data_IF_790139406294
#
_entry.id   IF_790139406294
#
_cell.length_a   1.000
_cell.length_b   1.000
_cell.length_c   1.000
_cell.angle_alpha   90.00
_cell.angle_beta   90.00
_cell.angle_gamma   90.00
#
_symmetry.space_group_name_H-M   'P 1'
#
loop_
_entity.id
_entity.type
_entity.pdbx_description
1 polymer ?
#
# COMPACT_ATOMS: atom_id res chain seq x y z
N UNK A 1 15.88 -28.11 -3.06
CA UNK A 1 16.37 -28.55 -4.67
C UNK A 1 16.46 -30.09 -4.57
N UNK A 2 16.16 -30.54 -5.60
CA UNK A 2 16.01 -31.84 -5.81
C UNK A 2 17.17 -31.92 -7.33
N UNK A 3 17.65 -33.14 -7.40
CA UNK A 3 17.96 -33.50 -8.93
C UNK A 3 17.45 -34.95 -9.82
N UNK A 4 17.32 -34.22 -10.78
CA UNK A 4 16.90 -34.90 -11.79
C UNK A 4 17.79 -35.81 -12.20
N UNK A 5 16.56 -37.83 -12.19
CA UNK A 5 17.62 -38.59 -12.14
C UNK A 5 17.87 -39.10 -13.64
N UNK A 6 16.85 -38.20 -14.76
CA UNK A 6 16.68 -38.60 -16.57
C UNK A 6 16.34 -37.24 -16.69
N UNK A 7 16.31 -37.32 -18.28
CA UNK A 7 15.63 -36.20 -19.48
C UNK A 7 14.92 -36.54 -19.48
N UNK A 8 14.06 -37.24 -19.42
CA UNK A 8 12.40 -37.57 -19.50
C UNK A 8 11.44 -36.67 -18.55
N UNK A 9 12.31 -36.77 -17.03
CA UNK A 9 11.70 -36.05 -16.16
C UNK A 9 11.79 -34.53 -16.45
N UNK A 10 12.80 -34.07 -17.04
CA UNK A 10 12.64 -32.76 -17.59
C UNK A 10 11.67 -32.24 -18.43
N UNK A 11 12.08 -33.38 -19.78
CA UNK A 11 11.04 -32.99 -20.98
C UNK A 11 9.50 -32.95 -20.22
N UNK A 12 9.28 -33.34 -19.03
CA UNK A 12 7.61 -33.78 -18.46
C UNK A 12 7.73 -32.40 -18.11
N UNK A 13 8.69 -31.95 -16.97
CA UNK A 13 8.67 -30.52 -16.51
C UNK A 13 8.53 -29.36 -17.51
N UNK A 14 9.28 -29.12 -18.46
CA UNK A 14 9.57 -28.19 -19.87
C UNK A 14 7.74 -28.57 -19.99
N UNK A 15 7.47 -29.87 -20.68
CA UNK A 15 5.96 -29.21 -21.39
C UNK A 15 5.04 -28.68 -20.51
N UNK A 16 4.93 -28.46 -19.13
CA UNK A 16 4.04 -27.74 -18.55
C UNK A 16 3.80 -26.40 -18.77
N UNK A 17 2.81 -26.10 -19.05
CA UNK A 17 2.21 -24.69 -19.07
C UNK A 17 2.92 -23.74 -18.49
N UNK A 18 3.35 -22.46 -18.96
CA UNK A 18 4.96 -21.66 -18.17
C UNK A 18 6.08 -22.16 -17.55
N UNK A 19 6.18 -23.61 -17.93
CA UNK A 19 7.57 -24.16 -17.45
C UNK A 19 7.49 -24.46 -16.38
N UNK A 20 6.25 -25.07 -15.99
CA UNK A 20 5.56 -25.73 -14.40
C UNK A 20 5.09 -24.81 -13.41
N UNK A 21 6.14 -23.43 -13.51
CA UNK A 21 5.76 -22.78 -12.43
C UNK A 21 4.56 -22.38 -11.79
N UNK A 22 4.27 -22.85 -10.85
CA UNK A 22 3.16 -22.75 -9.89
C UNK A 22 1.65 -23.79 -10.39
N UNK A 23 2.08 -25.06 -10.45
CA UNK A 23 1.59 -25.91 -10.89
C UNK A 23 2.08 -27.07 -10.03
N UNK A 24 1.26 -27.83 -9.52
CA UNK A 24 1.83 -28.80 -8.81
C UNK A 24 1.68 -30.21 -9.57
N UNK A 25 2.62 -30.96 -8.97
CA UNK A 25 3.38 -31.94 -9.38
C UNK A 25 3.57 -33.13 -8.42
N UNK A 26 3.47 -34.24 -8.50
CA UNK A 26 3.89 -35.40 -8.09
C UNK A 26 5.23 -35.62 -8.55
N UNK A 27 6.17 -36.14 -7.68
CA UNK A 27 7.71 -36.32 -7.94
C UNK A 27 8.31 -37.64 -7.08
N UNK A 28 8.21 -38.72 -8.20
CA UNK A 28 8.71 -39.98 -8.12
C UNK A 28 10.08 -39.88 -7.56
N UNK A 29 10.69 -40.20 -6.06
CA UNK A 29 12.24 -40.19 -5.59
C UNK A 29 12.78 -41.67 -6.08
N UNK A 30 13.65 -41.47 -6.19
CA UNK A 30 14.55 -42.64 -6.40
C UNK A 30 15.06 -42.54 -5.20
N UNK A 31 16.25 -43.94 -5.03
CA UNK A 31 16.60 -44.57 -3.67
C UNK A 31 17.86 -43.52 -3.44
N UNK A 32 17.92 -42.56 -4.30
CA UNK A 32 19.14 -41.52 -3.54
C UNK A 32 18.74 -39.92 -3.86
N UNK A 33 17.70 -40.11 -3.79
CA UNK A 33 16.44 -38.58 -3.38
C UNK A 33 16.36 -38.03 -4.75
N UNK A 34 16.99 -38.71 -5.79
CA UNK A 34 16.79 -37.88 -7.38
C UNK A 34 15.43 -38.41 -7.66
N UNK A 35 14.57 -36.81 -8.85
CA UNK A 35 13.65 -37.03 -9.38
C UNK A 35 13.68 -38.18 -10.46
N UNK A 36 13.23 -39.26 -10.50
CA UNK A 36 13.13 -39.96 -11.16
C UNK A 36 11.95 -40.52 -12.24
N UNK A 37 10.75 -39.64 -11.94
CA UNK A 37 9.28 -39.43 -12.34
C UNK A 37 8.77 -38.21 -12.08
N UNK A 38 7.97 -37.62 -13.10
CA UNK A 38 7.30 -36.58 -12.75
C UNK A 38 5.82 -36.87 -13.04
N UNK A 39 5.04 -36.98 -12.49
CA UNK A 39 3.13 -37.36 -12.76
C UNK A 39 2.60 -35.81 -12.76
N UNK A 40 1.90 -36.07 -13.55
CA UNK A 40 1.03 -34.56 -14.51
C UNK A 40 -0.19 -35.26 -13.98
N UNK A 41 -0.93 -34.95 -12.62
CA UNK A 41 -1.67 -35.70 -12.86
C UNK A 41 -3.22 -36.10 -13.36
N UNK A 42 -3.59 -36.73 -13.68
CA UNK A 42 -5.10 -36.77 -14.22
C UNK A 42 -5.94 -36.41 -12.45
N UNK A 43 -4.96 -36.23 -11.58
CA UNK A 43 -5.40 -36.22 -10.06
C UNK A 43 -6.00 -34.95 -9.99
N UNK A 44 -6.78 -34.80 -9.10
CA UNK A 44 -7.64 -34.12 -7.93
C UNK A 44 -7.65 -32.63 -8.96
N UNK A 45 -8.50 -31.69 -9.38
CA UNK A 45 -8.03 -30.46 -9.67
C UNK A 45 -7.55 -29.59 -8.23
N UNK A 46 -5.90 -29.26 -9.27
CA UNK A 46 -5.52 -28.43 -8.45
C UNK A 46 -6.09 -26.55 -8.24
N UNK A 47 -6.72 -26.26 -7.13
CA UNK A 47 -7.32 -25.16 -6.64
C UNK A 47 -6.67 -24.28 -6.24
N UNK A 48 -7.00 -23.05 -6.27
CA UNK A 48 -6.14 -21.63 -5.71
C UNK A 48 -6.71 -20.63 -5.31
N UNK A 49 -6.60 -20.12 -4.10
CA UNK A 49 -7.20 -18.75 -4.05
C UNK A 49 -6.50 -17.99 -3.92
N UNK A 50 -7.02 -16.49 -3.99
CA UNK A 50 -6.28 -15.54 -4.45
C UNK A 50 -7.04 -13.77 -5.04
N UNK A 51 -6.05 -13.01 -4.94
CA UNK A 51 -6.81 -11.43 -5.61
C UNK A 51 -6.43 -11.04 -6.54
N UNK A 52 -7.07 -10.92 -7.22
CA UNK A 52 -6.41 -10.30 -9.08
C UNK A 52 -5.87 -9.00 -8.60
N UNK A 53 -4.60 -8.86 -9.37
CA UNK A 53 -3.52 -8.18 -9.15
C UNK A 53 -3.45 -7.17 -10.36
N UNK A 54 -3.47 -7.85 -11.22
CA UNK A 54 -3.71 -6.60 -13.15
C UNK A 54 -4.03 -7.58 -13.72
N UNK A 55 -4.81 -7.14 -14.72
CA UNK A 55 -5.60 -7.80 -16.29
C UNK A 55 -4.99 -6.96 -17.33
N UNK A 56 -4.61 -7.59 -18.29
CA UNK A 56 -3.94 -7.32 -19.52
C UNK A 56 -4.80 -8.01 -20.61
N UNK A 57 -4.46 -7.05 -21.79
CA UNK A 57 -5.16 -7.89 -23.01
C UNK A 57 -3.94 -7.32 -24.22
N UNK A 58 -3.22 -8.52 -24.73
CA UNK A 58 -2.55 -8.52 -26.28
C UNK A 58 -3.16 -8.60 -26.97
N UNK A 59 -2.99 -8.65 -28.23
CA UNK A 59 -3.61 -8.99 -29.81
C UNK A 59 -2.44 -10.79 -29.65
N UNK A 60 -2.86 -11.72 -30.50
CA UNK A 60 -2.22 -12.92 -30.31
C UNK A 60 -1.52 -12.69 -32.31
N UNK A 61 -0.38 -13.03 -31.80
CA UNK A 61 1.02 -12.41 -33.15
C UNK A 61 0.69 -13.41 -34.48
N UNK A 62 -0.44 -14.79 -34.15
CA UNK A 62 -0.45 -15.67 -35.09
C UNK A 62 -1.35 -15.59 -36.29
N UNK A 63 -2.19 -14.85 -35.86
CA UNK A 63 -3.72 -13.82 -36.86
C UNK A 63 -3.95 -12.39 -37.06
N UNK A 64 -3.64 -12.16 -35.95
CA UNK A 64 -3.65 -10.25 -35.76
C UNK A 64 -5.06 -9.91 -35.51
N UNK A 65 -6.05 -10.93 -35.43
CA UNK A 65 -7.50 -11.22 -34.97
C UNK A 65 -8.05 -11.32 -33.76
N UNK A 66 -7.15 -11.54 -32.63
CA UNK A 66 -7.84 -12.71 -31.84
C UNK A 66 -6.86 -11.95 -30.55
N UNK A 67 -7.36 -11.46 -29.73
CA UNK A 67 -7.18 -11.14 -28.39
C UNK A 67 -7.16 -12.28 -26.81
N UNK A 68 -5.92 -12.25 -26.70
CA UNK A 68 -5.48 -12.79 -25.55
C UNK A 68 -5.35 -11.66 -24.44
N UNK A 69 -6.61 -12.47 -23.50
CA UNK A 69 -6.77 -11.56 -21.80
C UNK A 69 -6.05 -12.51 -20.69
N UNK A 70 -4.95 -11.95 -19.71
CA UNK A 70 -3.85 -12.87 -19.19
C UNK A 70 -4.27 -11.85 -17.66
N UNK A 71 -4.78 -12.62 -16.65
CA UNK A 71 -5.08 -12.27 -15.41
C UNK A 71 -3.76 -12.58 -14.48
N UNK A 72 -3.25 -11.66 -13.67
CA UNK A 72 -2.25 -11.94 -13.00
C UNK A 72 -3.08 -12.38 -11.43
N UNK A 73 -2.80 -12.93 -10.59
CA UNK A 73 -3.59 -13.30 -9.45
C UNK A 73 -2.35 -13.54 -8.87
N UNK A 74 -2.46 -13.12 -7.08
CA UNK A 74 -1.47 -13.28 -6.21
C UNK A 74 -2.48 -14.37 -5.46
N UNK A 75 -1.84 -15.75 -4.87
CA UNK A 75 -2.70 -16.33 -4.11
C UNK A 75 -2.12 -16.76 -2.65
N UNK A 76 -3.04 -17.59 -1.95
CA UNK A 76 -2.99 -17.48 -0.82
C UNK A 76 -1.47 -18.03 -0.42
N UNK A 77 -0.55 -19.28 -1.33
CA UNK A 77 0.16 -20.03 -1.59
C UNK A 77 1.64 -18.90 -1.23
N UNK A 78 1.81 -17.74 -1.79
CA UNK A 78 2.37 -16.72 -1.56
C UNK A 78 2.93 -16.79 -3.20
N UNK A 79 2.46 -17.67 -4.11
CA UNK A 79 2.66 -17.65 -6.00
C UNK A 79 1.71 -17.02 -6.63
N UNK A 80 2.54 -15.62 -7.42
CA UNK A 80 1.20 -15.21 -8.37
C UNK A 80 1.59 -15.87 -9.46
N UNK A 81 0.35 -16.32 -9.91
CA UNK A 81 -0.18 -17.22 -11.53
C UNK A 81 -0.62 -15.87 -12.08
N UNK A 82 0.22 -16.37 -13.25
CA UNK A 82 -0.88 -15.32 -14.71
C UNK A 82 -1.61 -16.56 -15.64
N UNK A 83 -3.11 -16.53 -15.77
CA UNK A 83 -4.15 -17.58 -16.20
C UNK A 83 -4.56 -15.98 -17.80
N UNK A 84 -5.04 -17.24 -18.28
CA UNK A 84 -5.19 -16.98 -19.47
C UNK A 84 -6.73 -17.11 -19.29
N UNK A 85 -7.63 -15.89 -19.78
CA UNK A 85 -8.94 -15.99 -19.64
C UNK A 85 -9.65 -15.49 -20.64
N UNK A 86 -10.83 -15.83 -21.19
CA UNK A 86 -11.69 -15.43 -21.98
C UNK A 86 -12.01 -13.41 -22.10
N UNK A 87 -11.92 -12.80 -23.20
CA UNK A 87 -11.53 -12.02 -23.61
C UNK A 87 -13.08 -10.81 -23.27
N UNK A 88 -13.96 -11.86 -22.96
CA UNK A 88 -15.45 -11.60 -22.40
C UNK A 88 -15.93 -10.71 -21.04
N UNK A 89 -14.82 -11.58 -20.00
CA UNK A 89 -14.58 -11.56 -18.93
C UNK A 89 -14.08 -10.40 -18.44
N UNK A 90 -14.74 -10.03 -17.09
CA UNK A 90 -13.55 -8.67 -16.55
C UNK A 90 -13.17 -8.97 -15.16
N UNK A 91 -11.67 -9.13 -15.04
CA UNK A 91 -11.85 -9.27 -13.24
C UNK A 91 -10.31 -7.82 -13.48
N UNK A 92 -11.37 -6.83 -12.49
CA UNK A 92 -10.50 -5.67 -11.80
C UNK A 92 -9.51 -6.02 -10.90
N UNK A 93 -8.43 -5.27 -10.56
CA UNK A 93 -7.38 -5.55 -9.51
C UNK A 93 -8.21 -5.51 -8.10
N UNK A 94 -8.27 -6.23 -7.34
CA UNK A 94 -8.46 -6.76 -6.17
C UNK A 94 -9.66 -7.36 -5.73
N UNK A 95 -10.34 -7.95 -6.97
CA UNK A 95 -11.36 -8.83 -6.90
C UNK A 95 -10.97 -10.38 -6.39
N UNK A 96 -11.60 -11.03 -5.47
CA UNK A 96 -10.89 -12.44 -5.20
C UNK A 96 -11.56 -13.50 -6.09
N UNK A 97 -10.79 -14.07 -6.58
CA UNK A 97 -10.95 -15.17 -7.56
C UNK A 97 -10.27 -16.63 -6.73
N UNK A 98 -11.25 -17.54 -7.64
CA UNK A 98 -10.27 -18.88 -7.36
C UNK A 98 -9.88 -19.65 -8.41
N UNK A 99 -8.99 -19.82 -9.26
CA UNK A 99 -8.28 -20.56 -9.88
C UNK A 99 -8.47 -22.31 -9.67
N UNK A 100 -8.99 -22.76 -10.84
CA UNK A 100 -8.98 -24.15 -11.39
C UNK A 100 -8.13 -25.06 -12.24
N UNK A 101 -7.01 -25.45 -12.07
CA UNK A 101 -6.14 -25.85 -12.90
C UNK A 101 -6.29 -27.71 -12.86
N UNK A 102 -7.10 -28.00 -14.21
CA UNK A 102 -7.34 -29.75 -14.42
C UNK A 102 -6.77 -30.20 -15.92
N UNK A 103 -7.44 -31.66 -16.19
CA UNK A 103 -6.80 -31.59 -17.40
C UNK A 103 -7.28 -30.88 -18.92
N UNK A 104 -8.51 -29.91 -18.89
CA UNK A 104 -9.24 -29.12 -19.83
C UNK A 104 -8.43 -27.88 -19.80
N UNK A 105 -7.31 -27.69 -18.80
CA UNK A 105 -6.86 -26.46 -18.43
C UNK A 105 -7.34 -25.49 -17.29
N UNK A 106 -6.42 -23.93 -17.67
CA UNK A 106 -6.78 -23.27 -16.21
C UNK A 106 -8.55 -22.76 -16.75
N UNK A 107 -9.29 -22.30 -15.23
CA UNK A 107 -10.03 -21.72 -15.35
C UNK A 107 -10.16 -20.39 -13.88
N UNK A 108 -10.86 -19.71 -14.38
CA UNK A 108 -10.42 -18.28 -13.04
C UNK A 108 -12.04 -18.22 -13.16
N UNK A 109 -12.44 -18.29 -11.47
CA UNK A 109 -13.92 -17.72 -10.93
C UNK A 109 -13.76 -17.06 -10.51
N UNK A 110 -14.87 -15.81 -10.27
CA UNK A 110 -14.88 -14.85 -9.16
C UNK A 110 -15.60 -15.46 -7.97
N UNK A 111 -15.05 -14.45 -6.95
CA UNK A 111 -15.60 -15.59 -5.53
C UNK A 111 -16.47 -14.10 -4.83
N UNK A 112 -17.81 -14.81 -4.22
CA UNK A 112 -18.48 -13.86 -3.73
C UNK A 112 -17.39 -13.80 -1.74
N UNK A 113 -17.76 -12.94 -1.21
CA UNK A 113 -16.55 -12.54 -0.12
C UNK A 113 -17.17 -13.46 1.35
N UNK A 114 -16.87 -13.92 1.66
CA UNK A 114 -16.88 -15.10 3.53
C UNK A 114 -16.15 -14.65 4.38
N UNK A 115 -16.64 -14.03 5.45
CA UNK A 115 -15.99 -13.63 6.50
C UNK A 115 -15.91 -14.08 7.89
N UNK A 116 -14.82 -14.14 8.29
CA UNK A 116 -15.28 -14.83 9.96
C UNK A 116 -14.66 -13.42 10.72
N UNK A 117 -14.97 -13.57 12.26
CA UNK A 117 -14.16 -12.74 13.26
C UNK A 117 -13.40 -13.28 14.17
N UNK A 118 -13.03 -12.94 15.08
CA UNK A 118 -12.24 -13.28 16.21
C UNK A 118 -10.87 -12.59 16.44
N UNK A 119 -10.45 -13.72 17.81
CA UNK A 119 -9.01 -13.17 18.31
C UNK A 119 -7.84 -14.35 17.59
N UNK A 120 -7.08 -14.22 16.90
CA UNK A 120 -5.88 -14.61 16.70
C UNK A 120 -5.47 -15.73 18.06
N UNK A 121 -5.19 -16.75 18.40
CA UNK A 121 -4.80 -17.16 19.38
C UNK A 121 -2.83 -16.60 19.69
N UNK A 122 -2.36 -16.53 20.99
CA UNK A 122 -1.44 -16.12 21.29
C UNK A 122 -0.02 -17.40 20.29
N UNK A 123 -0.87 -18.31 20.43
CA UNK A 123 0.06 -19.84 19.25
C UNK A 123 -0.53 -19.53 17.92
N UNK A 124 -0.79 -19.10 17.57
CA UNK A 124 -1.60 -18.74 16.45
C UNK A 124 -2.09 -19.92 15.78
N UNK A 125 -2.92 -20.45 16.49
CA UNK A 125 -3.49 -21.58 16.40
C UNK A 125 -4.87 -21.83 15.68
N UNK A 126 -5.90 -20.14 16.28
CA UNK A 126 -7.11 -20.51 16.40
C UNK A 126 -7.69 -18.82 16.00
N UNK A 127 -8.53 -19.32 15.12
CA UNK A 127 -9.16 -17.34 15.08
C UNK A 127 -10.15 -17.70 15.87
N UNK A 128 -10.64 -16.75 17.03
CA UNK A 128 -11.78 -17.24 17.56
C UNK A 128 -12.35 -18.49 18.18
N UNK A 129 -13.42 -19.19 18.07
CA UNK A 129 -13.30 -20.13 18.38
C UNK A 129 -13.06 -21.38 17.24
N UNK A 130 -12.75 -20.82 15.74
CA UNK A 130 -12.80 -21.68 14.98
C UNK A 130 -10.89 -22.25 14.90
N UNK A 131 -10.66 -23.55 14.36
CA UNK A 131 -8.98 -23.75 14.96
C UNK A 131 -8.51 -23.70 12.82
N UNK A 132 -7.26 -23.05 13.46
CA UNK A 132 -6.16 -22.84 12.09
C UNK A 132 -5.53 -24.17 11.58
N UNK A 133 -5.56 -24.45 10.54
CA UNK A 133 -4.24 -25.51 10.23
C UNK A 133 -3.01 -25.34 10.49
N UNK A 134 -2.44 -26.27 10.49
CA UNK A 134 -1.33 -26.30 11.16
C UNK A 134 0.15 -25.45 9.70
N UNK A 135 -0.96 -25.49 8.53
CA UNK A 135 -0.16 -24.94 7.58
C UNK A 135 -1.12 -23.83 6.82
N UNK A 136 -2.20 -23.31 7.72
CA UNK A 136 -2.37 -22.18 6.90
C UNK A 136 -1.93 -21.24 6.27
N UNK A 137 -2.43 -20.77 5.26
CA UNK A 137 -2.22 -19.74 3.79
C UNK A 137 -3.09 -18.72 4.21
N UNK A 138 -2.32 -17.56 4.81
CA UNK A 138 -2.76 -16.36 4.73
C UNK A 138 -1.96 -15.40 3.93
N UNK A 139 -2.86 -14.48 3.15
CA UNK A 139 -2.59 -13.81 2.24
C UNK A 139 -3.64 -12.32 3.13
N UNK A 140 -2.88 -11.21 3.12
CA UNK A 140 -2.90 -9.85 3.85
C UNK A 140 -3.47 -9.09 2.24
N UNK A 141 -4.08 -8.38 1.85
CA UNK A 141 -4.69 -7.88 0.13
C UNK A 141 -5.29 -6.77 0.43
N UNK A 142 -5.05 -5.60 -0.77
CA UNK A 142 -5.83 -4.14 -1.01
C UNK A 142 -6.77 -4.56 -1.84
N UNK A 143 -8.20 -3.44 -1.84
CA UNK A 143 -8.85 -3.34 -2.71
C UNK A 143 -7.75 -2.78 -4.65
N UNK A 144 -6.86 -2.56 -4.33
CA UNK A 144 -5.83 -1.87 -5.49
C UNK A 144 -5.25 -3.23 -6.15
N UNK A 145 -5.13 -4.38 -5.47
CA UNK A 145 -4.74 -5.93 -6.34
C UNK A 145 -3.17 -6.34 -5.28
N UNK A 146 -2.69 -5.31 -4.66
CA UNK A 146 -1.54 -5.79 -3.25
C UNK A 146 -1.71 -6.45 -2.70
N UNK A 147 -0.96 -7.67 -2.21
CA UNK A 147 -1.27 -8.54 -1.68
C UNK A 147 0.29 -8.79 -0.92
N UNK A 148 0.43 -9.94 0.05
CA UNK A 148 1.80 -10.13 0.81
C UNK A 148 0.95 -11.49 1.88
N UNK A 149 1.79 -12.42 1.86
CA UNK A 149 1.58 -13.78 3.01
C UNK A 149 2.40 -12.83 4.35
N UNK A 150 0.82 -13.45 5.12
CA UNK A 150 1.35 -13.39 6.51
C UNK A 150 1.16 -14.50 7.31
N UNK A 151 2.30 -14.31 8.15
CA UNK A 151 2.19 -15.54 9.24
C UNK A 151 1.59 -15.16 10.51
N UNK A 152 0.88 -16.49 10.87
CA UNK A 152 0.09 -16.45 11.89
C UNK A 152 0.28 -15.80 13.31
N UNK A 153 1.86 -15.96 13.41
CA UNK A 153 2.54 -15.43 14.79
C UNK A 153 2.28 -13.61 14.44
N UNK A 154 2.62 -13.05 13.49
CA UNK A 154 2.13 -12.07 12.61
C UNK A 154 0.75 -11.22 13.34
N UNK A 155 -0.12 -12.54 13.38
CA UNK A 155 -1.40 -11.88 14.05
C UNK A 155 -1.81 -12.18 14.79
N UNK A 156 -0.67 -13.10 16.17
CA UNK A 156 -1.20 -13.55 17.29
C UNK A 156 -1.29 -12.39 18.10
N UNK A 157 -2.56 -12.52 19.19
CA UNK A 157 -3.59 -11.87 19.85
C UNK A 157 -3.94 -10.88 19.31
N UNK A 158 -4.28 -10.48 17.58
CA UNK A 158 -5.40 -9.56 16.95
C UNK A 158 -6.53 -9.85 16.91
N UNK A 159 -7.30 -8.80 17.07
CA UNK A 159 -8.75 -9.09 16.86
C UNK A 159 -9.35 -8.94 15.50
N UNK A 160 -9.70 -9.65 14.98
CA UNK A 160 -10.47 -9.58 13.65
C UNK A 160 -11.74 -9.65 13.30
N UNK A 161 -12.45 -8.39 12.89
CA UNK A 161 -13.59 -8.67 13.28
C UNK A 161 -13.80 -8.84 11.46
N UNK A 162 -15.21 -9.05 10.95
CA UNK A 162 -15.69 -8.96 9.48
C UNK A 162 -15.31 -8.36 8.40
N UNK A 163 -15.00 -7.37 8.52
CA UNK A 163 -14.50 -6.35 7.88
C UNK A 163 -13.13 -6.15 7.33
N UNK A 164 -12.29 -6.99 8.51
CA UNK A 164 -11.23 -7.80 7.85
C UNK A 164 -10.81 -8.86 7.51
N UNK A 165 -11.20 -9.35 7.25
CA UNK A 165 -11.73 -10.56 6.32
C UNK A 165 -12.21 -10.57 5.26
N UNK A 166 -11.68 -11.02 4.09
CA UNK A 166 -12.46 -10.71 2.64
C UNK A 166 -12.88 -12.09 2.10
N UNK A 167 -12.21 -13.32 2.89
CA UNK A 167 -13.02 -14.59 2.15
C UNK A 167 -11.71 -15.78 3.30
N UNK A 168 -12.36 -17.08 3.24
CA UNK A 168 -11.76 -18.31 4.19
C UNK A 168 -12.06 -19.82 3.33
N UNK A 169 -11.65 -20.37 3.54
CA UNK A 169 -11.71 -22.26 3.32
C UNK A 169 -11.23 -22.60 4.99
N UNK A 170 -12.13 -23.86 4.31
CA UNK A 170 -11.79 -25.07 5.39
C UNK A 170 -11.63 -26.38 5.41
N UNK A 171 -10.74 -27.02 6.18
CA UNK A 171 -10.40 -28.36 5.47
C UNK A 171 -11.22 -29.23 5.76
N UNK A 172 -11.11 -30.59 5.19
CA UNK A 172 -11.68 -31.76 5.62
C UNK A 172 -11.92 -32.26 7.19
N UNK A 173 -10.84 -31.34 8.32
CA UNK A 173 -11.50 -31.29 9.39
C UNK A 173 -12.75 -29.93 10.59
N UNK A 174 -12.15 -29.19 9.30
CA UNK A 174 -13.48 -27.65 9.77
C UNK A 174 -11.97 -26.62 10.15
N UNK A 175 -11.15 -27.31 10.48
CA UNK A 175 -10.19 -26.02 10.62
C UNK A 175 -9.65 -24.93 9.41
N UNK A 176 -9.84 -23.65 9.45
CA UNK A 176 -9.07 -22.92 8.45
C UNK A 176 -7.92 -22.63 7.76
N UNK A 177 -8.51 -23.58 6.31
CA UNK A 177 -7.02 -23.71 5.63
C UNK A 177 -6.31 -22.40 4.87
N UNK A 178 -7.36 -21.59 4.74
CA UNK A 178 -6.89 -20.62 4.04
C UNK A 178 -7.78 -18.99 3.99
N UNK A 179 -6.94 -17.91 4.35
CA UNK A 179 -7.26 -16.74 4.65
C UNK A 179 -7.10 -15.69 4.05
N UNK A 180 -7.92 -14.92 3.78
CA UNK A 180 -7.78 -13.58 2.98
C UNK A 180 -8.00 -12.56 4.10
N UNK A 181 -7.53 -11.48 4.09
CA UNK A 181 -7.63 -10.31 4.58
C UNK A 181 -7.66 -9.12 4.06
N UNK A 182 -8.12 -7.97 4.81
CA UNK A 182 -8.68 -6.94 3.91
C UNK A 182 -7.39 -5.67 4.76
N UNK A 183 -6.71 -5.11 4.25
CA UNK A 183 -5.33 -4.26 4.90
C UNK A 183 -5.13 -4.54 6.13
N UNK A 184 -5.33 -6.19 6.89
CA UNK A 184 -5.03 -6.02 8.36
C UNK A 184 -4.10 -5.93 9.31
N UNK A 185 -2.84 -5.84 7.94
CA UNK A 185 -1.36 -5.50 8.74
C UNK A 185 -0.74 -4.40 8.85
N UNK A 186 -1.34 -3.41 7.38
CA UNK A 186 -0.89 -2.32 7.27
C UNK A 186 0.42 -2.59 6.85
N UNK A 187 1.15 -3.92 6.38
CA UNK A 187 2.52 -3.85 6.03
C UNK A 187 2.08 -3.51 4.62
N UNK A 188 1.02 -3.88 3.83
CA UNK A 188 1.20 -3.83 2.20
C UNK A 188 1.49 -2.42 2.01
N UNK A 189 1.22 -1.60 3.09
CA UNK A 189 1.47 0.28 2.84
C UNK A 189 3.65 0.39 2.49
N UNK A 190 3.79 1.46 1.72
CA UNK A 190 5.11 2.01 1.75
C UNK A 190 4.58 3.34 2.90
N UNK A 191 6.07 3.19 3.61
CA UNK A 191 6.08 4.39 4.74
C UNK A 191 7.14 5.49 4.50
N UNK A 192 7.27 6.42 4.56
CA UNK A 192 8.58 7.64 4.43
C UNK A 192 8.42 8.68 5.13
N UNK A 193 8.78 9.41 4.62
CA UNK A 193 9.13 11.55 5.45
C UNK A 193 8.26 12.01 3.88
N UNK A 194 7.49 12.63 3.90
CA UNK A 194 7.34 13.79 3.01
C UNK A 194 8.47 14.71 3.48
N UNK A 195 8.90 15.38 2.14
CA UNK A 195 9.67 16.80 2.61
C UNK A 195 9.03 17.97 1.95
N UNK A 196 9.02 17.52 0.43
CA UNK A 196 7.65 18.88 0.06
C UNK A 196 6.97 18.31 -1.17
N UNK A 197 6.36 19.25 -1.58
CA UNK A 197 4.97 18.55 -2.52
C UNK A 197 4.73 20.41 -3.73
N UNK A 198 5.56 19.81 -4.85
CA UNK A 198 5.55 20.50 -5.75
C UNK A 198 3.84 20.67 -6.93
N UNK A 199 3.53 21.15 -6.58
CA UNK A 199 2.10 21.16 -7.71
C UNK A 199 2.64 21.40 -9.53
N UNK A 200 2.19 20.24 -9.92
CA UNK A 200 2.13 20.10 -11.66
C UNK A 200 1.20 21.34 -11.86
N UNK A 201 1.50 22.00 -11.77
CA UNK A 201 0.87 23.24 -12.77
C UNK A 201 1.03 23.11 -14.11
N UNK A 202 0.13 22.28 -14.87
CA UNK A 202 -0.09 22.96 -16.26
C UNK A 202 0.19 23.93 -16.79
N UNK A 203 1.39 24.47 -17.18
CA UNK A 203 1.34 25.03 -17.95
C UNK A 203 1.47 25.46 -19.55
N UNK A 204 0.28 24.75 -19.40
CA UNK A 204 -0.78 24.69 -20.31
C UNK A 204 -1.31 26.09 -20.76
N UNK A 205 -0.87 27.30 -20.29
CA UNK A 205 -0.97 28.64 -20.09
C UNK A 205 -0.56 28.90 -21.96
N UNK A 206 -1.41 28.84 -22.88
CA UNK A 206 -1.62 29.97 -24.17
C UNK A 206 -0.09 30.52 -24.58
N UNK A 207 -0.02 29.52 -25.61
CA UNK A 207 0.33 30.01 -26.62
C UNK A 207 -0.84 30.90 -27.49
N UNK A 208 -1.42 32.03 -26.93
CA UNK A 208 -2.33 32.92 -27.78
C UNK A 208 -1.13 33.68 -28.29
N UNK A 209 -1.09 33.54 -29.38
CA UNK A 209 -0.29 34.67 -29.93
C UNK A 209 -1.49 35.63 -30.66
N UNK A 210 -1.27 36.73 -30.16
CA UNK A 210 -2.27 37.77 -30.22
C UNK A 210 -1.81 38.82 -31.15
N UNK A 211 -1.18 38.32 -32.44
CA UNK A 211 -0.93 39.62 -32.97
C UNK A 211 -2.15 41.12 -33.14
N UNK A 212 -2.13 41.72 -32.42
CA UNK A 212 -3.13 43.19 -32.24
C UNK A 212 -2.64 44.09 -32.05
N UNK A 213 -2.22 44.95 -32.74
CA UNK A 213 -2.04 46.58 -32.05
C UNK A 213 -3.02 46.91 -31.11
N UNK A 214 -2.64 47.87 -30.66
CA UNK A 214 -3.58 48.68 -29.74
C UNK A 214 -3.69 48.81 -28.28
N UNK A 215 -3.19 50.13 -27.58
CA UNK A 215 -3.24 51.16 -27.12
C UNK A 215 -4.29 50.41 -25.59
N UNK A 216 -3.04 50.70 -24.63
CA UNK A 216 -3.60 50.77 -23.16
C UNK A 216 -4.65 50.75 -22.26
N UNK A 217 -4.59 50.34 -21.41
CA UNK A 217 -4.79 51.09 -19.76
C UNK A 217 -4.85 49.78 -19.04
N UNK A 218 -4.00 50.18 -17.88
CA UNK A 218 -4.18 48.97 -16.37
C UNK A 218 -4.89 47.56 -16.72
N UNK A 219 -3.26 46.95 -16.28
CA UNK A 219 -3.20 45.52 -15.99
C UNK A 219 -3.54 45.44 -14.25
N UNK A 220 -5.08 44.90 -13.87
CA UNK A 220 -4.86 44.33 -13.02
C UNK A 220 -5.12 42.51 -13.40
N UNK A 221 -3.88 42.21 -13.57
CA UNK A 221 -3.49 40.50 -13.86
C UNK A 221 -4.89 39.70 -12.98
N UNK A 222 -6.13 39.46 -13.42
CA UNK A 222 -6.81 38.46 -12.73
C UNK A 222 -6.46 37.08 -12.97
N UNK A 223 -5.23 37.17 -11.29
CA UNK A 223 -5.15 35.53 -10.79
C UNK A 223 -6.31 35.10 -11.19
N UNK A 224 -6.48 33.87 -11.71
CA UNK A 224 -7.41 32.72 -11.10
C UNK A 224 -8.27 32.30 -9.87
N UNK A 225 -8.81 31.85 -9.20
CA UNK A 225 -9.93 32.05 -8.13
C UNK A 225 -8.71 30.35 -8.21
N UNK A 226 -8.22 29.66 -8.99
CA UNK A 226 -7.41 28.04 -8.59
C UNK A 226 -6.02 28.97 -8.06
N UNK A 227 -5.50 29.87 -9.09
CA UNK A 227 -3.99 30.54 -8.13
C UNK A 227 -4.12 31.21 -7.06
N UNK A 228 -5.59 31.69 -6.72
CA UNK A 228 -5.34 32.52 -5.48
C UNK A 228 -5.64 31.46 -4.19
N UNK A 229 -6.08 30.38 -4.33
CA UNK A 229 -6.30 29.00 -3.63
C UNK A 229 -4.93 28.71 -3.05
N UNK A 230 -4.44 28.18 -4.77
CA UNK A 230 -3.12 27.42 -4.45
C UNK A 230 -2.13 28.37 -4.02
N UNK A 231 -2.14 29.30 -3.96
CA UNK A 231 -1.32 30.67 -3.53
C UNK A 231 -1.69 30.90 -1.81
N UNK A 232 -2.80 30.73 -1.24
CA UNK A 232 -3.41 30.32 0.13
C UNK A 232 -2.95 29.10 0.30
N UNK A 233 -3.22 28.00 -0.31
CA UNK A 233 -3.04 26.86 0.67
C UNK A 233 -1.28 27.17 0.75
N UNK A 234 -0.49 26.82 -0.06
CA UNK A 234 1.03 27.47 -0.13
C UNK A 234 1.27 27.97 1.10
N UNK A 235 1.01 29.42 1.36
CA UNK A 235 1.30 30.30 2.45
C UNK A 235 1.06 30.01 3.52
N UNK A 236 -0.37 28.68 4.21
CA UNK A 236 -0.27 28.34 4.97
C UNK A 236 -0.06 27.25 5.74
N UNK A 237 0.76 26.55 4.47
CA UNK A 237 1.23 25.07 4.71
C UNK A 237 2.64 25.38 5.38
N UNK A 238 3.64 25.33 6.59
CA UNK A 238 4.53 25.55 7.59
C UNK A 238 5.66 24.66 6.88
N UNK A 239 6.81 25.11 6.84
CA UNK A 239 8.11 24.33 6.08
C UNK A 239 8.29 23.16 6.80
N UNK A 240 8.80 22.22 6.27
CA UNK A 240 9.35 21.02 7.10
C UNK A 240 10.21 21.46 8.04
N UNK A 241 10.91 22.47 8.30
CA UNK A 241 11.75 22.77 9.56
C UNK A 241 10.64 23.33 10.82
N UNK A 242 9.64 24.05 9.93
CA UNK A 242 8.82 25.21 10.76
C UNK A 242 7.40 23.74 11.51
N UNK A 243 7.28 23.22 10.88
CA UNK A 243 6.36 21.86 11.74
C UNK A 243 7.33 20.50 12.29
N UNK A 244 8.72 20.70 11.91
CA UNK A 244 9.65 19.93 12.89
C UNK A 244 9.80 20.36 14.13
N UNK A 245 10.16 21.47 14.43
CA UNK A 245 10.29 22.44 15.16
C UNK A 245 9.32 22.31 16.34
N UNK A 246 7.74 23.20 15.37
CA UNK A 246 6.66 23.27 15.72
C UNK A 246 6.34 22.09 17.10
N UNK A 247 6.58 20.79 16.53
CA UNK A 247 6.06 19.33 17.29
C UNK A 247 6.99 19.21 18.23
N UNK A 248 8.67 19.52 18.22
CA UNK A 248 9.36 19.64 18.85
C UNK A 248 9.61 20.01 19.99
N UNK A 249 8.73 21.40 20.06
CA UNK A 249 8.98 22.55 21.12
C UNK A 249 7.25 22.31 21.55
N UNK A 250 6.51 21.82 20.94
CA UNK A 250 4.76 21.46 21.80
C UNK A 250 4.07 22.92 21.07
N UNK A 251 4.70 23.63 20.22
CA UNK A 251 3.86 24.70 19.76
C UNK A 251 2.65 24.60 18.84
N UNK A 252 3.30 23.24 17.84
CA UNK A 252 2.15 22.73 17.33
C UNK A 252 1.82 21.61 17.80
N UNK A 253 0.52 21.48 18.34
CA UNK A 253 -0.87 20.13 19.40
C UNK A 253 -1.01 19.35 18.11
N UNK A 254 -0.97 18.59 18.32
CA UNK A 254 -2.06 17.20 17.43
C UNK A 254 -3.02 17.39 17.09
N UNK A 255 -3.77 18.15 17.70
CA UNK A 255 -5.18 18.63 17.36
C UNK A 255 -4.86 19.24 16.11
N UNK A 256 -3.99 20.19 15.24
CA UNK A 256 -3.33 20.72 14.01
C UNK A 256 -4.01 19.46 12.90
N UNK A 257 -3.11 18.13 13.18
CA UNK A 257 -2.41 17.30 12.41
C UNK A 257 -3.85 16.26 12.49
N UNK A 258 -5.25 16.27 13.36
CA UNK A 258 -6.29 15.17 13.72
C UNK A 258 -6.98 16.20 12.21
N UNK A 259 -6.93 17.46 12.27
CA UNK A 259 -7.71 18.80 11.74
C UNK A 259 -7.45 18.59 10.26
N UNK A 260 -6.31 18.11 9.63
CA UNK A 260 -6.06 17.88 8.48
C UNK A 260 -6.16 17.27 7.98
N UNK A 261 -6.06 15.71 8.44
CA UNK A 261 -6.01 14.47 8.10
C UNK A 261 -6.76 13.40 7.93
N UNK A 262 -7.73 14.14 8.84
CA UNK A 262 -9.47 13.51 8.85
C UNK A 262 -10.64 13.06 7.26
N UNK A 263 -9.91 13.93 6.37
CA UNK A 263 -10.71 13.79 5.05
C UNK A 263 -10.60 14.81 4.58
N UNK A 264 -10.45 14.97 2.93
CA UNK A 264 -10.55 16.17 1.71
C UNK A 264 -12.17 16.54 2.53
N UNK A 265 -13.26 16.89 3.09
CA UNK A 265 -14.08 17.41 3.72
C UNK A 265 -12.93 18.42 4.96
N UNK A 266 -12.32 17.99 5.77
CA UNK A 266 -11.29 18.81 6.45
C UNK A 266 -10.87 19.26 5.78
N UNK A 267 -9.89 19.39 4.50
CA UNK A 267 -9.14 20.43 4.44
C UNK A 267 -10.23 21.53 3.67
N UNK A 268 -11.20 21.10 2.97
CA UNK A 268 -11.92 22.23 2.60
C UNK A 268 -12.87 23.23 3.84
N UNK A 269 -12.94 22.31 4.64
CA UNK A 269 -13.59 22.88 5.85
C UNK A 269 -12.33 23.90 6.40
N UNK A 270 -11.41 23.46 6.76
CA UNK A 270 -10.03 24.46 7.31
C UNK A 270 -10.39 25.47 6.73
N UNK A 271 -10.24 25.55 4.92
CA UNK A 271 -9.51 26.54 3.79
C UNK A 271 -10.85 27.21 3.80
N UNK A 272 -11.66 26.64 4.31
CA UNK A 272 -13.24 28.20 4.52
C UNK A 272 -12.97 28.73 5.63
N UNK A 273 -12.38 27.78 6.82
CA UNK A 273 -12.34 28.90 8.25
C UNK A 273 -11.28 29.89 8.03
N UNK A 274 -10.31 30.19 7.06
CA UNK A 274 -9.37 30.76 7.21
C UNK A 274 -9.75 31.57 6.20
N UNK A 275 -10.75 31.57 5.59
CA UNK A 275 -10.93 33.51 4.80
C UNK A 275 -11.86 33.62 3.80
N UNK A 276 -13.08 32.56 3.56
CA UNK A 276 -13.89 32.97 2.45
C UNK A 276 -15.20 33.23 2.75
N UNK A 277 -15.74 34.59 2.65
CA UNK A 277 -16.97 34.88 2.54
C UNK A 277 -17.55 34.60 1.02
N UNK A 278 -17.45 33.78 0.59
CA UNK A 278 -18.00 33.46 -0.69
C UNK A 278 -17.96 32.04 -0.99
N UNK A 279 -19.32 31.54 -1.14
CA UNK A 279 -19.60 30.03 -0.97
C UNK A 279 -19.62 28.98 -1.62
N UNK A 280 -19.72 29.62 -3.22
CA UNK A 280 -19.90 28.66 -4.22
C UNK A 280 -18.91 28.47 -5.23
N UNK A 281 -18.07 29.56 -5.33
CA UNK A 281 -16.66 29.68 -5.89
C UNK A 281 -15.47 29.07 -5.43
N UNK A 282 -14.96 29.00 -3.91
CA UNK A 282 -14.34 28.74 -3.43
C UNK A 282 -14.30 27.08 -3.56
N UNK A 283 -15.64 27.00 -3.43
CA UNK A 283 -15.87 24.70 -3.19
C UNK A 283 -15.34 24.09 -4.25
N UNK A 284 -15.50 25.25 -5.67
CA UNK A 284 -15.40 24.47 -6.65
C UNK A 284 -13.97 24.43 -7.16
N UNK A 285 -12.92 25.91 -6.69
CA UNK A 285 -12.11 26.31 -6.87
C UNK A 285 -11.00 24.88 -5.75
N UNK A 286 -11.59 24.69 -4.84
CA UNK A 286 -10.57 23.73 -3.82
C UNK A 286 -10.39 22.38 -4.62
N UNK A 287 -12.18 21.83 -4.81
CA UNK A 287 -12.35 21.04 -5.77
C UNK A 287 -11.16 20.89 -7.36
N UNK A 288 -11.00 21.53 -7.80
CA UNK A 288 -10.85 22.25 -8.62
C UNK A 288 -9.00 21.91 -8.93
N UNK A 289 -8.66 22.74 -7.22
CA UNK A 289 -7.38 22.55 -7.08
C UNK A 289 -6.79 20.94 -6.65
N UNK A 290 -7.85 19.85 -6.06
CA UNK A 290 -7.53 18.93 -4.94
C UNK A 290 -7.69 17.79 -6.45
N UNK A 291 -7.94 18.17 -7.79
CA UNK A 291 -7.84 17.22 -8.95
C UNK A 291 -7.18 17.39 -10.14
N UNK A 292 -6.24 18.60 -9.20
CA UNK A 292 -4.93 18.85 -10.00
C UNK A 292 -3.97 17.77 -9.20
N UNK A 293 -3.05 17.31 -10.82
CA UNK A 293 -2.00 16.64 -9.89
C UNK A 293 -0.68 17.16 -9.21
N UNK A 294 -0.33 16.33 -8.56
CA UNK A 294 1.10 16.60 -7.32
C UNK A 294 2.69 16.11 -7.44
N UNK A 295 3.43 16.10 -7.68
CA UNK A 295 4.54 15.68 -6.96
C UNK A 295 5.14 15.82 -5.51
N UNK A 296 4.93 14.46 -4.97
CA UNK A 296 5.68 14.68 -3.37
C UNK A 296 6.98 13.64 -3.96
N UNK A 297 7.60 15.13 -2.93
CA UNK A 297 9.01 14.47 -2.46
C UNK A 297 9.03 13.76 -1.54
N UNK A 298 9.63 12.15 -1.66
CA UNK A 298 9.15 11.73 -0.13
C UNK A 298 10.98 11.03 0.21
N UNK A 299 11.49 10.56 1.56
CA UNK A 299 12.90 9.85 1.48
C UNK A 299 11.74 8.28 2.08
N UNK A 300 11.92 7.45 1.28
CA UNK A 300 11.46 6.28 1.12
C UNK A 300 12.92 5.11 1.53
N UNK A 301 13.14 4.09 2.64
CA UNK A 301 13.87 3.31 3.02
C UNK A 301 15.62 4.39 3.10
N UNK A 302 15.68 5.47 3.16
CA UNK A 302 16.68 6.14 2.38
C UNK A 302 16.56 6.74 1.56
N UNK A 303 16.26 6.18 0.77
CA UNK A 303 16.48 7.00 -0.53
C UNK A 303 15.21 8.32 -1.28
N UNK A 304 15.77 9.18 -1.77
CA UNK A 304 14.88 10.19 -2.31
C UNK A 304 14.28 9.85 -3.62
N UNK A 305 12.39 9.71 -3.53
CA UNK A 305 11.43 9.44 -4.24
C UNK A 305 10.71 10.33 -4.86
N UNK A 306 10.21 10.57 -5.93
CA UNK A 306 9.12 11.59 -5.70
C UNK A 306 8.04 10.53 -6.72
N UNK A 307 6.76 10.81 -6.04
CA UNK A 307 5.39 10.76 -6.61
C UNK A 307 4.98 11.32 -7.33
N UNK A 308 4.41 11.02 -8.68
CA UNK A 308 3.95 11.72 -9.11
C UNK A 308 2.28 11.12 -9.17
N UNK A 309 1.37 12.21 -8.97
CA UNK A 309 0.45 11.67 -8.89
C UNK A 309 -0.53 12.72 -9.86
N UNK A 310 -2.47 12.04 -10.01
CA UNK A 310 -3.16 12.59 -10.83
C UNK A 310 -4.14 13.65 -10.07
N UNK A 311 -4.07 13.54 -8.86
CA UNK A 311 -4.86 14.11 -7.56
C UNK A 311 -4.18 14.93 -6.88
N UNK A 312 -4.65 15.26 -6.01
CA UNK A 312 -3.73 16.09 -4.46
C UNK A 312 -4.49 15.53 -3.49
N UNK A 313 -3.43 14.58 -2.71
CA UNK A 313 -3.54 14.11 -1.35
C UNK A 313 -3.69 15.23 -0.13
N UNK A 314 -4.28 14.96 0.82
CA UNK A 314 -4.00 16.04 1.92
C UNK A 314 -3.28 15.63 3.13
N UNK A 315 -1.84 15.91 2.31
CA UNK A 315 -0.83 15.64 3.60
C UNK A 315 0.33 16.24 3.77
N UNK A 316 1.04 16.70 5.37
CA UNK A 316 1.81 17.40 4.87
C UNK A 316 3.33 17.38 5.01
N UNK A 317 3.97 17.49 5.05
CA UNK A 317 5.70 17.64 5.50
C UNK A 317 5.78 16.53 6.63
N UNK A 318 6.32 15.73 6.51
CA UNK A 318 6.18 14.73 7.66
C UNK A 318 6.02 12.99 7.29
N UNK A 319 6.05 12.42 7.92
CA UNK A 319 6.02 10.74 8.09
C UNK A 319 4.51 10.90 7.02
N UNK A 320 4.37 9.96 6.18
CA UNK A 320 3.08 9.57 5.41
C UNK A 320 3.24 7.80 5.03
N UNK A 321 2.51 7.39 5.00
CA UNK A 321 2.06 6.13 4.47
C UNK A 321 1.25 6.37 2.96
N UNK A 322 1.81 5.47 1.64
CA UNK A 322 1.68 5.38 0.45
C UNK A 322 1.11 4.39 -0.23
N UNK A 323 -0.08 3.86 -0.13
CA UNK A 323 -1.01 2.74 -0.88
C UNK A 323 -0.81 2.85 -2.33
N UNK A 324 0.03 1.60 -3.23
CA UNK A 324 0.36 1.33 -4.46
C UNK A 324 -0.98 0.81 -4.77
N UNK A 325 -1.08 0.69 -5.92
CA UNK A 325 -2.16 -0.25 -7.07
C UNK A 325 -0.82 -1.25 -7.25
N UNK A 326 -1.13 -2.52 -7.82
CA UNK A 326 -0.29 -3.03 -8.02
C UNK A 326 0.15 -3.33 -9.62
N UNK A 327 0.25 -2.02 -10.30
CA UNK A 327 1.03 -1.98 -11.31
C UNK A 327 2.12 -0.55 -11.00
N UNK A 328 2.08 -0.48 -9.65
CA UNK A 328 3.06 0.51 -8.98
C UNK A 328 2.24 1.94 -8.63
N UNK A 329 0.99 2.11 -9.54
CA UNK A 329 1.01 3.43 -9.48
C UNK A 329 0.57 4.31 -7.81
N UNK A 330 0.13 5.16 -7.43
CA UNK A 330 -0.07 5.93 -6.12
C UNK A 330 -1.39 5.03 -6.19
N UNK A 331 -2.13 4.53 -5.19
CA UNK A 331 -3.91 4.86 -4.92
C UNK A 331 -4.24 5.34 -3.68
N UNK A 332 -3.32 5.43 -3.13
CA UNK A 332 -4.02 6.64 -1.86
C UNK A 332 -2.59 7.17 -1.29
N UNK A 333 -2.68 7.89 -0.37
CA UNK A 333 -1.43 8.66 0.41
C UNK A 333 -2.49 9.42 1.48
N UNK A 334 -1.67 8.60 2.91
CA UNK A 334 -2.17 9.14 4.40
C UNK A 334 -1.22 9.74 5.21
N UNK A 335 -1.53 10.53 6.29
CA UNK A 335 -0.62 11.39 6.82
C UNK A 335 -0.34 9.92 7.96
N UNK A 336 0.97 10.30 8.67
CA UNK A 336 0.71 9.18 10.00
C UNK A 336 0.64 10.39 10.78
N UNK A 337 0.37 9.91 12.33
CA UNK A 337 -0.06 10.78 13.74
C UNK A 337 1.34 11.17 14.29
N UNK A 338 1.84 12.25 14.48
CA UNK A 338 2.90 12.34 14.99
C UNK A 338 3.10 12.11 16.48
N UNK A 339 3.96 11.27 17.24
CA UNK A 339 4.17 11.21 18.14
C UNK A 339 5.74 11.89 18.86
N UNK A 340 6.06 12.76 19.99
CA UNK A 340 7.03 12.85 20.78
C UNK A 340 7.33 11.34 21.85
N UNK A 341 8.68 11.11 21.01
CA UNK A 341 9.07 9.91 21.96
C UNK A 341 10.23 10.78 23.31
N UNK A 342 9.76 9.98 24.58
CA UNK A 342 10.64 10.06 25.63
C UNK A 342 11.58 9.11 25.92
N UNK A 343 10.88 8.35 25.35
CA UNK A 343 12.36 6.95 25.52
C UNK A 343 12.42 6.17 24.70
N UNK A 344 12.98 5.32 23.70
CA UNK A 344 13.44 4.26 23.11
C UNK A 344 13.48 3.16 23.59
N UNK A 345 13.12 1.48 23.38
CA UNK A 345 13.20 0.56 23.51
C UNK A 345 13.32 -0.26 22.48
N UNK A 346 13.98 -1.24 22.19
CA UNK A 346 14.24 -2.17 21.26
C UNK A 346 12.58 -2.53 19.92
N UNK A 347 11.60 -2.76 20.74
CA UNK A 347 10.47 -2.73 19.71
C UNK A 347 9.53 -1.69 20.26
N UNK A 348 9.81 -1.08 21.10
CA UNK A 348 8.26 0.03 21.52
C UNK A 348 8.91 1.27 21.40
N UNK A 349 8.26 2.57 21.55
CA UNK A 349 8.47 3.86 22.35
C UNK A 349 7.51 4.24 23.23
N UNK A 350 8.12 5.17 23.82
CA UNK A 350 6.65 5.82 25.15
C UNK A 350 6.54 6.96 24.73
N UNK A 351 5.65 7.86 24.94
CA UNK A 351 5.50 9.00 25.14
C UNK A 351 4.55 9.50 26.19
N UNK A 352 4.92 9.96 27.03
CA UNK A 352 4.53 10.15 28.05
C UNK A 352 4.00 8.66 29.16
N UNK A 353 3.01 8.34 29.35
CA UNK A 353 2.51 7.06 29.81
C UNK A 353 1.96 6.06 28.82
N UNK A 354 2.37 6.63 27.78
CA UNK A 354 1.87 5.62 26.41
C UNK A 354 2.57 5.02 25.93
N UNK A 355 2.81 3.35 25.57
CA UNK A 355 3.64 2.84 25.07
C UNK A 355 3.09 2.43 23.81
N UNK A 356 3.79 2.52 22.82
CA UNK A 356 3.83 2.28 20.91
C UNK A 356 4.50 1.46 20.61
N UNK A 357 4.32 0.40 19.60
CA UNK A 357 5.55 -0.66 19.05
C UNK A 357 5.54 -0.22 17.74
N UNK A 358 7.13 -0.71 17.76
CA UNK A 358 7.70 0.07 16.70
C UNK A 358 7.10 -1.22 15.69
N UNK A 359 6.78 -0.51 14.44
CA UNK A 359 7.15 -1.96 12.96
C UNK A 359 8.78 -2.55 13.01
N UNK A 360 9.00 -3.86 12.46
CA UNK A 360 10.15 -4.03 12.23
C UNK A 360 10.91 -4.02 11.40
N UNK A 361 10.44 -2.97 10.31
CA UNK A 361 10.91 -2.44 9.24
C UNK A 361 11.13 -1.01 9.41
N UNK A 362 10.68 -0.47 10.52
CA UNK A 362 10.83 1.33 10.85
C UNK A 362 12.35 1.83 10.51
N UNK A 363 11.55 2.56 9.70
CA UNK A 363 12.55 3.68 9.36
C UNK A 363 13.46 4.65 10.08
N UNK A 364 14.38 4.95 9.94
CA UNK A 364 15.08 5.93 11.03
C UNK A 364 15.58 7.31 10.37
N UNK A 365 15.35 8.12 10.63
CA UNK A 365 15.81 9.63 9.69
C UNK A 365 16.80 10.46 10.68
N UNK A 366 17.47 11.08 10.79
CA UNK A 366 18.32 12.35 10.83
C UNK A 366 17.74 13.52 10.25
N UNK A 367 16.66 14.59 11.16
CA UNK A 367 17.19 15.76 10.16
C UNK A 367 18.13 16.76 10.36
N UNK A 368 18.48 17.34 9.57
CA UNK A 368 19.65 17.77 9.73
C UNK A 368 19.45 19.16 8.51
N UNK A 369 19.67 20.54 8.74
CA UNK A 369 20.24 21.79 8.09
C UNK A 369 19.05 20.95 6.48
N UNK A 370 17.63 20.87 7.52
CA UNK A 370 16.86 20.85 5.72
C UNK A 370 16.37 19.56 4.89
N UNK A 371 17.33 18.49 5.73
CA UNK A 371 17.42 17.01 4.35
C UNK A 371 17.51 16.25 5.85
N UNK A 372 16.50 15.08 5.28
CA UNK A 372 16.34 13.71 5.66
C UNK A 372 17.75 12.60 5.08
N UNK A 373 18.36 12.16 6.30
CA UNK A 373 19.20 11.70 6.07
C UNK A 373 19.19 10.15 7.20
N UNK A 374 19.39 8.86 6.74
CA UNK A 374 18.83 7.28 7.01
C UNK A 374 19.96 7.09 7.90
N UNK A 375 19.63 6.80 9.12
CA UNK A 375 20.32 6.56 10.33
C UNK A 375 19.38 4.91 10.71
N UNK A 376 20.13 4.24 12.08
CA UNK A 376 19.65 3.29 12.87
C UNK A 376 19.44 3.67 14.20
N UNK A 377 18.58 3.09 14.90
CA UNK A 377 18.04 3.44 16.23
C UNK A 377 19.73 3.82 17.27
N UNK A 378 20.44 2.71 16.98
CA UNK A 378 21.80 2.09 17.52
C UNK A 378 22.71 3.71 17.40
N UNK A 379 22.35 4.20 16.44
CA UNK A 379 23.65 5.92 16.22
C UNK A 379 22.78 7.15 16.66
N UNK A 380 21.27 6.77 17.44
CA UNK A 380 20.32 7.81 17.87
C UNK A 380 20.37 7.65 19.34
N UNK A 381 20.93 8.82 20.12
CA UNK A 381 21.27 9.14 21.41
C UNK A 381 19.64 9.73 22.14
N UNK A 382 19.05 9.39 22.93
CA UNK A 382 17.79 10.14 23.56
C UNK A 382 18.14 11.70 23.82
N UNK A 383 19.08 11.39 24.31
CA UNK A 383 19.46 12.61 25.07
C UNK A 383 19.92 13.75 24.31
N UNK A 384 20.80 13.51 23.05
CA UNK A 384 21.25 14.69 22.29
C UNK A 384 20.47 14.88 20.90
N UNK A 385 19.08 14.11 21.20
CA UNK A 385 18.04 14.61 19.62
C UNK A 385 16.14 14.55 20.79
N UNK A 386 15.75 15.56 20.17
CA UNK A 386 14.21 15.38 19.91
C UNK A 386 13.79 14.39 18.87
N UNK A 387 12.86 13.39 19.52
CA UNK A 387 12.58 12.44 18.49
C UNK A 387 11.16 12.29 18.31
N UNK A 388 10.45 12.31 16.79
CA UNK A 388 9.30 12.20 16.60
C UNK A 388 8.72 10.51 15.85
N UNK A 389 8.01 10.26 16.86
CA UNK A 389 7.60 8.63 16.13
C UNK A 389 6.39 9.07 15.27
N UNK A 390 6.79 8.86 14.18
CA UNK A 390 5.30 8.73 13.17
C UNK A 390 4.29 7.31 13.32
N UNK A 391 2.87 7.53 13.67
CA UNK A 391 2.19 6.12 14.20
C UNK A 391 1.49 5.91 13.02
N UNK A 392 1.49 4.38 12.42
CA UNK A 392 0.65 4.23 11.86
C UNK A 392 -0.85 3.72 12.23
N UNK A 393 -1.74 4.70 12.14
CA UNK A 393 -3.89 4.63 12.66
C UNK A 393 -4.54 4.73 11.66
N UNK A 394 -4.02 3.86 10.42
CA UNK A 394 -5.24 3.66 9.45
C UNK A 394 -6.12 2.66 9.79
N UNK A 395 -6.40 2.20 11.28
CA UNK A 395 -7.33 0.94 11.46
C UNK A 395 -7.14 -0.05 11.06
N UNK A 396 -5.88 -0.68 10.62
CA UNK A 396 -5.46 -2.05 10.40
C UNK A 396 -5.84 -2.59 11.90
N UNK A 397 -6.22 -3.93 11.77
CA UNK A 397 -6.45 -5.06 13.12
C UNK A 397 -5.25 -5.18 13.61
N UNK A 398 -4.23 -4.91 13.08
CA UNK A 398 -2.93 -5.83 13.41
C UNK A 398 -1.99 -4.33 12.86
N UNK A 399 -2.11 -3.16 12.53
CA UNK A 399 -1.78 -1.86 12.73
C UNK A 399 -1.39 -1.06 14.03
N UNK A 400 -0.93 -0.11 13.62
CA UNK A 400 -0.86 0.78 14.83
C UNK A 400 0.48 0.64 15.38
N UNK A 401 1.52 0.37 14.78
CA UNK A 401 2.56 0.77 15.01
C UNK A 401 3.74 2.55 14.49
N UNK A 402 4.66 2.45 15.27
CA UNK A 402 5.46 3.65 14.87
C UNK A 402 6.33 3.34 13.58
N UNK A 403 5.75 3.85 12.62
CA UNK A 403 6.93 3.15 11.03
C UNK A 403 7.47 3.93 10.59
N UNK A 404 7.72 5.16 11.39
CA UNK A 404 8.78 6.18 10.88
C UNK A 404 9.16 6.82 12.31
N UNK A 405 10.83 7.01 12.63
CA UNK A 405 11.28 7.89 13.92
C UNK A 405 11.92 8.78 13.35
N UNK A 406 11.74 10.23 13.06
CA UNK A 406 12.99 11.19 13.20
C UNK A 406 13.32 12.04 14.47
N UNK A 407 15.11 11.80 14.24
CA UNK A 407 15.37 12.48 15.50
C UNK A 407 15.89 13.90 14.92
N UNK A 408 15.89 14.72 15.74
CA UNK A 408 15.97 16.37 15.45
C UNK A 408 17.41 16.57 16.61
N UNK A 409 18.32 16.73 15.99
CA UNK A 409 19.44 17.17 17.05
C UNK A 409 19.00 18.45 18.15
N UNK A 410 19.09 18.25 19.38
CA UNK A 410 19.00 19.22 20.45
C UNK A 410 19.93 20.42 20.09
N UNK A 411 20.20 21.86 20.17
CA UNK A 411 20.51 23.12 20.30
C UNK A 411 21.58 22.82 21.50
#
# INVERSE_FOLDING_TARGET
>A
SYTLASSAAASVLSSLNGGGVGQVVTLLLGMNNEVVAVLTGEEADSVFYGVVQTSSRSLTEENGADVLQSVQVACTDGVTRTVNVDKSLNFPAGWLVKITVNADGENVETLSGQSVSGTISADGTALGDAALASDVEILDTTAEGLAGTVSPSRLSGVTLSASDVRYYTVDENGAIDRLILNDATGDLWTYGVLDDVTNLISTAASSTTNTGSGSSTSNTTGSSASDLVAGAVESVMPSTSTLLYGLVDGSIGSTLWESVTSSTASLASYLLKIGANSTTGVVSSVLDYLSSGANYVCYVNGEQTTYKTSVKYPVLAGGISVRKTASGSVGTMAQLLPVTVDQLGAASVRSGSTRYETADDMQVYLWYKGKYYATTLSKINAEDYSLIGWYDAHGSAAGGKIRVLVAVKKD
#
